data_IF_856824831198
#
_entry.id   IF_856824831198
#
_cell.length_a   1.000
_cell.length_b   1.000
_cell.length_c   1.000
_cell.angle_alpha   90.00
_cell.angle_beta   90.00
_cell.angle_gamma   90.00
#
_symmetry.space_group_name_H-M   'P 1'
#
loop_
_entity.id
_entity.type
_entity.pdbx_description
1 polymer ?
#
# COMPACT_ATOMS: atom_id res chain seq x y z
N UNK A 1 17.89 20.95 2.60
CA UNK A 1 16.20 21.14 2.65
C UNK A 1 15.62 20.00 2.39
N UNK A 2 15.59 18.70 3.23
CA UNK A 2 15.06 17.82 2.92
C UNK A 2 14.09 17.27 2.23
N UNK A 3 13.28 17.82 0.92
CA UNK A 3 11.86 17.06 0.54
C UNK A 3 11.51 15.78 0.67
N UNK A 4 11.14 15.08 1.44
CA UNK A 4 10.68 14.15 1.82
C UNK A 4 9.74 13.22 0.91
N UNK A 5 10.28 11.93 0.58
CA UNK A 5 9.23 11.08 -0.05
C UNK A 5 8.41 11.11 -1.35
N UNK A 6 8.73 12.09 -2.26
CA UNK A 6 8.42 12.43 -3.45
C UNK A 6 8.55 13.56 -3.99
N UNK A 7 9.19 14.62 -5.07
CA UNK A 7 9.54 15.18 -5.61
C UNK A 7 7.87 15.97 -5.61
N UNK A 8 7.74 17.02 -4.29
CA UNK A 8 6.47 17.80 -4.60
C UNK A 8 7.20 18.78 -6.16
N UNK A 9 6.85 18.65 -6.94
CA UNK A 9 6.71 19.09 -8.18
C UNK A 9 5.57 20.00 -9.23
N UNK A 10 4.44 19.70 -7.99
CA UNK A 10 3.25 19.33 -8.38
C UNK A 10 2.27 20.13 -7.25
N UNK A 11 1.24 20.85 -6.93
CA UNK A 11 0.26 21.79 -6.68
C UNK A 11 -0.68 20.26 -6.04
N UNK A 12 -0.81 20.49 -4.90
CA UNK A 12 -1.92 19.62 -4.19
C UNK A 12 -0.95 17.56 -3.45
N UNK A 13 0.33 18.25 -3.73
CA UNK A 13 1.22 16.89 -3.36
C UNK A 13 1.05 17.06 -2.14
N UNK A 14 1.06 15.56 -1.36
CA UNK A 14 1.64 15.98 0.10
C UNK A 14 0.71 14.71 1.37
N UNK A 15 0.86 14.63 2.46
CA UNK A 15 0.14 13.68 3.28
C UNK A 15 -1.26 14.06 3.86
N UNK A 16 -1.74 13.13 3.68
CA UNK A 16 -3.10 12.89 4.91
C UNK A 16 -3.30 11.64 5.50
N UNK A 17 -3.39 11.93 6.89
CA UNK A 17 -3.41 11.08 7.94
C UNK A 17 -4.48 11.20 8.54
N UNK A 18 -5.07 10.00 8.87
CA UNK A 18 -6.12 9.04 8.53
C UNK A 18 -6.64 8.08 10.34
N UNK A 19 -7.55 8.17 10.32
CA UNK A 19 -7.83 7.27 11.76
C UNK A 19 -9.45 7.10 11.62
N UNK A 20 -9.77 5.49 11.71
CA UNK A 20 -11.17 5.65 11.92
C UNK A 20 -11.96 4.61 12.73
N UNK A 21 -12.41 5.05 13.68
CA UNK A 21 -13.33 4.17 14.74
C UNK A 21 -14.65 3.74 14.41
N UNK A 22 -14.74 2.10 14.30
CA UNK A 22 -15.82 1.12 13.73
C UNK A 22 -16.69 0.67 14.45
N UNK A 23 -18.13 0.35 14.19
CA UNK A 23 -18.88 -0.54 15.28
C UNK A 23 -18.28 -2.09 14.63
N UNK A 24 -17.55 -2.12 13.91
CA UNK A 24 -17.03 -3.71 13.76
C UNK A 24 -15.68 -3.95 12.69
N UNK A 25 -15.35 -5.16 12.32
CA UNK A 25 -14.18 -5.55 11.73
C UNK A 25 -14.44 -5.66 10.08
N UNK A 26 -15.64 -5.66 9.81
CA UNK A 26 -16.52 -6.16 8.57
C UNK A 26 -16.46 -4.78 7.68
N UNK A 27 -16.08 -4.42 6.94
CA UNK A 27 -16.46 -3.51 5.70
C UNK A 27 -17.52 -3.76 5.15
N UNK A 28 -18.19 -2.32 4.92
CA UNK A 28 -19.77 -2.42 4.43
C UNK A 28 -21.14 -3.61 5.25
N UNK A 29 -20.39 -4.03 6.37
CA UNK A 29 -21.24 -5.10 6.99
C UNK A 29 -21.05 -3.79 8.51
N UNK A 30 -20.02 -3.76 9.03
CA UNK A 30 -19.93 -2.49 10.28
C UNK A 30 -19.89 -1.38 9.83
N UNK A 31 -20.17 -0.18 10.16
CA UNK A 31 -20.54 1.36 9.95
C UNK A 31 -19.11 2.28 10.70
N UNK A 32 -18.41 3.01 10.17
CA UNK A 32 -17.66 3.98 10.59
C UNK A 32 -18.39 4.85 11.89
N UNK A 33 -18.38 4.78 13.00
CA UNK A 33 -18.54 5.46 14.31
C UNK A 33 -17.88 7.18 14.53
N UNK A 34 -16.80 6.85 14.15
CA UNK A 34 -15.84 8.47 14.39
C UNK A 34 -14.60 8.84 13.04
N UNK A 35 -14.30 9.81 12.37
CA UNK A 35 -13.29 9.72 11.56
C UNK A 35 -12.67 10.66 11.95
N UNK A 36 -11.15 10.65 11.61
CA UNK A 36 -10.86 11.79 11.63
C UNK A 36 -9.10 12.06 10.22
N UNK A 37 -9.18 13.22 9.48
CA UNK A 37 -8.90 13.08 8.80
C UNK A 37 -7.63 14.57 8.82
N UNK A 38 -6.25 14.21 8.75
CA UNK A 38 -5.18 15.54 9.01
C UNK A 38 -4.66 16.08 7.87
N UNK A 39 -4.69 16.93 6.93
CA UNK A 39 -4.06 17.52 5.98
C UNK A 39 -2.85 17.93 6.05
N UNK A 40 -1.47 17.36 5.89
CA UNK A 40 -0.47 17.85 6.45
C UNK A 40 0.18 18.76 5.54
N UNK A 41 1.18 19.83 6.03
CA UNK A 41 2.00 20.35 5.19
C UNK A 41 2.99 20.38 4.64
N UNK A 42 4.26 20.45 3.97
CA UNK A 42 5.41 19.71 4.06
C UNK A 42 6.30 20.04 5.12
N UNK A 43 6.34 20.72 6.03
CA UNK A 43 7.06 20.64 7.52
C UNK A 43 6.09 20.00 8.21
N UNK A 44 4.85 19.05 8.47
CA UNK A 44 4.37 18.39 8.96
C UNK A 44 3.34 18.81 9.70
N UNK A 45 2.75 20.27 9.79
CA UNK A 45 1.96 20.69 10.31
C UNK A 45 0.51 20.21 9.49
N UNK A 46 -0.18 20.29 10.47
CA UNK A 46 -1.49 20.25 10.15
C UNK A 46 -2.33 21.75 9.39
N UNK A 47 -2.65 21.66 7.89
CA UNK A 47 -3.41 22.77 7.26
C UNK A 47 -4.54 22.91 7.24
N UNK A 48 -5.42 21.58 7.40
CA UNK A 48 -6.62 21.47 7.16
C UNK A 48 -7.08 19.86 8.05
N UNK A 49 -8.53 20.00 8.63
CA UNK A 49 -8.63 18.78 9.35
C UNK A 49 -10.11 19.00 9.03
N UNK A 50 -10.63 17.29 9.28
CA UNK A 50 -11.68 16.92 9.18
C UNK A 50 -11.75 16.21 10.84
N UNK A 51 -12.65 16.02 11.59
CA UNK A 51 -13.19 15.18 12.96
C UNK A 51 -14.32 15.21 12.77
N UNK A 52 -15.52 14.09 12.93
CA UNK A 52 -16.70 13.95 13.27
C UNK A 52 -17.28 12.51 14.18
N UNK A 53 -18.05 12.62 15.02
CA UNK A 53 -18.68 11.45 15.51
C UNK A 53 -19.46 11.33 14.24
N UNK A 54 -20.07 10.04 14.45
CA UNK A 54 -21.29 9.54 13.27
C UNK A 54 -21.81 9.08 13.85
N UNK A 55 -23.76 9.67 13.31
CA UNK A 55 -24.14 8.06 13.52
C UNK A 55 -23.98 6.89 12.57
N UNK A 56 -23.93 5.77 13.28
CA UNK A 56 -23.96 4.51 12.19
C UNK A 56 -25.58 4.07 11.78
N UNK A 57 -26.37 4.16 12.38
CA UNK A 57 -27.76 3.84 12.17
C UNK A 57 -27.96 2.54 12.50
N UNK A 58 -26.63 2.07 13.53
CA UNK A 58 -26.22 0.57 13.87
C UNK A 58 -26.06 0.91 15.36
N UNK A 59 -26.14 -0.76 16.00
CA UNK A 59 -25.25 -0.81 17.44
C UNK A 59 -23.57 -0.07 17.23
N UNK A 60 -23.02 0.37 17.95
CA UNK A 60 -21.97 0.86 17.79
C UNK A 60 -20.86 0.25 18.04
N UNK A 61 -20.91 -0.75 18.47
CA UNK A 61 -20.12 -1.83 18.31
C UNK A 61 -19.20 -2.07 19.89
N UNK A 62 -17.95 -2.31 19.72
CA UNK A 62 -16.92 -2.29 21.21
C UNK A 62 -17.26 -1.18 21.47
N UNK A 63 -18.05 -0.48 22.49
CA UNK A 63 -17.63 0.80 23.18
C UNK A 63 -16.88 0.78 24.42
N UNK A 64 -16.22 -0.77 24.86
CA UNK A 64 -15.00 -0.94 25.55
C UNK A 64 -13.58 -0.69 25.06
N UNK A 65 -13.75 -0.11 23.71
CA UNK A 65 -12.68 0.00 22.65
C UNK A 65 -12.34 1.31 22.73
N UNK A 66 -13.17 1.80 22.11
CA UNK A 66 -13.24 3.66 21.45
C UNK A 66 -14.07 4.23 22.77
N UNK A 67 -15.00 3.76 23.44
CA UNK A 67 -15.77 4.59 24.21
C UNK A 67 -17.13 5.47 23.94
N UNK A 68 -17.16 5.13 22.56
CA UNK A 68 -18.55 6.08 21.76
C UNK A 68 -19.81 4.79 22.16
N UNK A 69 -20.86 5.51 22.84
CA UNK A 69 -21.96 4.97 23.34
C UNK A 69 -22.51 5.27 22.30
N UNK A 70 -23.92 4.33 21.95
CA UNK A 70 -24.81 5.13 21.05
C UNK A 70 -25.65 6.07 21.50
N UNK A 71 -25.61 6.73 22.34
CA UNK A 71 -26.43 7.96 23.10
C UNK A 71 -25.68 9.22 22.63
N UNK A 72 -23.88 8.81 22.43
CA UNK A 72 -22.94 10.17 22.17
C UNK A 72 -22.96 10.09 20.64
N UNK A 73 -23.78 9.02 19.74
CA UNK A 73 -23.71 8.71 18.24
C UNK A 73 -24.91 9.44 18.02
N UNK A 74 -26.29 9.46 18.90
CA UNK A 74 -27.52 9.42 17.83
C UNK A 74 -27.63 10.90 17.72
N UNK A 75 -27.94 10.93 16.62
CA UNK A 75 -27.86 12.49 16.08
C UNK A 75 -26.93 13.33 15.52
N UNK A 76 -25.74 12.41 15.59
CA UNK A 76 -24.51 13.06 14.81
C UNK A 76 -24.37 13.05 13.21
N UNK A 77 -23.80 13.49 12.71
CA UNK A 77 -23.86 13.72 11.32
C UNK A 77 -23.77 11.94 10.86
N UNK A 78 -24.48 11.94 9.82
CA UNK A 78 -23.72 10.84 8.56
C UNK A 78 -22.71 10.66 7.79
N UNK A 79 -21.92 9.58 7.37
CA UNK A 79 -20.40 9.28 6.63
C UNK A 79 -21.13 10.38 5.50
N UNK A 80 -22.49 10.09 4.55
CA UNK A 80 -22.91 11.25 3.56
C UNK A 80 -23.01 12.36 3.99
N UNK A 81 -23.18 12.78 5.37
CA UNK A 81 -23.08 14.35 5.81
C UNK A 81 -21.77 14.89 5.43
N UNK A 82 -20.60 14.12 5.90
CA UNK A 82 -19.25 14.81 5.75
C UNK A 82 -18.46 14.28 5.12
N UNK A 83 -18.87 13.57 3.97
CA UNK A 83 -17.92 12.68 2.77
C UNK A 83 -17.12 14.08 1.73
N UNK A 84 -18.00 15.19 1.48
CA UNK A 84 -18.07 16.24 0.58
C UNK A 84 -16.34 16.76 1.73
N UNK A 85 -16.44 17.07 2.67
CA UNK A 85 -15.45 17.52 3.49
C UNK A 85 -14.32 16.61 3.78
N UNK A 86 -14.38 15.50 3.58
CA UNK A 86 -13.08 14.55 3.90
C UNK A 86 -12.84 14.81 2.32
N UNK A 87 -13.12 14.26 1.65
CA UNK A 87 -12.45 14.80 0.09
C UNK A 87 -11.66 15.29 0.13
N UNK A 88 -11.97 16.45 0.64
CA UNK A 88 -11.72 18.00 0.72
C UNK A 88 -10.57 18.16 1.55
N UNK A 89 -10.53 17.31 2.77
CA UNK A 89 -9.03 17.06 3.31
C UNK A 89 -8.05 15.91 2.24
N UNK A 90 -8.56 14.64 1.25
CA UNK A 90 -7.78 13.99 1.25
C UNK A 90 -7.16 14.31 -0.30
N UNK A 91 -8.12 15.01 -1.05
CA UNK A 91 -7.79 15.35 -2.63
C UNK A 91 -5.94 15.71 -3.09
N UNK A 92 -5.85 15.05 -3.62
CA UNK A 92 -4.28 15.20 -4.21
C UNK A 92 -3.45 14.66 -3.10
N UNK A 93 -3.29 14.18 -2.22
CA UNK A 93 -2.80 13.61 -1.04
C UNK A 93 -2.79 12.12 -0.81
N UNK A 94 -1.56 11.34 -0.47
CA UNK A 94 -1.49 10.06 -0.16
C UNK A 94 -1.71 10.03 1.52
N UNK A 95 -2.71 9.08 1.15
CA UNK A 95 -3.68 8.82 2.72
C UNK A 95 -2.78 8.08 3.49
N UNK A 96 -2.53 8.41 4.35
CA UNK A 96 -1.46 7.45 5.40
C UNK A 96 -2.55 7.03 6.99
N UNK A 97 -2.40 5.89 6.75
CA UNK A 97 -2.97 5.30 8.12
C UNK A 97 -1.72 4.32 9.16
N UNK A 98 -2.34 4.34 10.12
CA UNK A 98 -1.41 3.32 11.13
C UNK A 98 -1.49 1.73 10.46
N UNK A 99 -2.42 1.12 10.13
CA UNK A 99 -3.25 0.15 9.67
C UNK A 99 -4.31 0.37 8.10
N UNK A 100 -3.33 1.28 7.23
CA UNK A 100 -4.11 1.54 6.09
C UNK A 100 -5.31 0.45 5.35
N UNK A 101 -4.82 -0.24 5.58
CA UNK A 101 -5.74 -1.76 4.55
C UNK A 101 -7.00 -1.34 5.57
N UNK A 102 -7.63 -2.05 7.03
CA UNK A 102 -8.35 -1.19 7.33
C UNK A 102 -9.03 0.14 7.00
N UNK A 103 -8.28 1.39 7.54
CA UNK A 103 -8.71 2.63 7.56
C UNK A 103 -9.49 2.33 6.10
N UNK A 104 -8.70 2.37 5.07
CA UNK A 104 -8.95 2.37 3.61
C UNK A 104 -10.45 1.81 3.31
N UNK A 105 -10.19 0.43 3.50
CA UNK A 105 -11.59 -0.39 3.43
C UNK A 105 -12.87 0.02 3.69
N UNK A 106 -13.05 0.32 5.18
CA UNK A 106 -13.76 1.18 5.44
C UNK A 106 -14.26 2.65 4.97
N UNK A 107 -13.36 3.65 4.69
CA UNK A 107 -13.80 4.30 3.92
C UNK A 107 -14.47 4.55 2.51
N UNK A 108 -13.75 3.42 1.91
CA UNK A 108 -14.51 3.34 0.71
C UNK A 108 -15.59 2.46 0.26
N UNK A 109 -16.24 1.97 1.34
CA UNK A 109 -17.46 0.98 1.26
C UNK A 109 -18.44 1.74 2.54
N UNK A 110 -17.96 3.14 2.85
CA UNK A 110 -19.26 4.10 3.32
C UNK A 110 -19.32 4.80 2.49
N UNK A 111 -18.10 5.36 1.57
CA UNK A 111 -18.46 6.34 0.24
C UNK A 111 -19.24 5.44 -0.74
N UNK A 112 -18.92 3.93 -1.23
CA UNK A 112 -19.81 2.96 -2.05
C UNK A 112 -20.96 3.66 -1.56
N UNK A 113 -21.83 3.03 0.07
CA UNK A 113 -22.91 3.06 0.18
C UNK A 113 -23.41 4.58 -0.13
N UNK A 114 -22.96 5.80 0.21
CA UNK A 114 -23.58 6.74 -0.39
C UNK A 114 -23.22 7.13 -1.44
N UNK A 115 -22.64 6.44 -2.25
CA UNK A 115 -22.57 6.87 -3.66
C UNK A 115 -21.38 7.94 -4.19
N UNK A 116 -20.57 8.20 -3.30
CA UNK A 116 -19.61 9.55 -2.94
C UNK A 116 -18.08 8.81 -3.70
N UNK A 117 -17.30 10.02 -3.98
CA UNK A 117 -15.94 9.18 -4.41
C UNK A 117 -15.04 9.93 -3.47
N UNK A 118 -14.44 9.16 -2.88
CA UNK A 118 -13.06 9.68 -2.59
C UNK A 118 -11.88 9.95 -3.25
N UNK A 119 -11.22 10.87 -3.38
CA UNK A 119 -9.65 11.58 -4.20
C UNK A 119 -8.90 10.78 -3.43
N UNK A 120 -8.88 9.33 -3.58
CA UNK A 120 -7.63 8.76 -3.08
C UNK A 120 -6.81 7.95 -4.29
N UNK A 121 -5.48 8.09 -4.46
CA UNK A 121 -4.80 7.81 -5.50
C UNK A 121 -3.72 6.88 -5.25
N UNK A 122 -3.19 7.35 -3.50
CA UNK A 122 -2.31 6.58 -3.24
C UNK A 122 -2.29 6.52 -1.38
N UNK A 123 -1.78 5.21 -0.96
CA UNK A 123 -1.63 4.77 0.24
C UNK A 123 -0.68 4.96 1.33
N UNK A 124 -0.16 4.77 2.12
CA UNK A 124 1.03 4.88 2.72
C UNK A 124 0.40 3.98 4.45
N UNK A 125 0.91 2.54 4.77
CA UNK A 125 1.15 2.09 5.72
C UNK A 125 1.65 2.28 6.79
N UNK A 126 1.71 2.87 7.98
CA UNK A 126 2.96 3.12 8.81
C UNK A 126 3.46 2.34 9.64
N UNK A 127 2.83 1.04 10.20
CA UNK A 127 3.29 -0.19 10.63
C UNK A 127 4.04 -1.17 9.61
N UNK A 128 3.57 -0.83 8.03
CA UNK A 128 4.74 -1.54 7.05
C UNK A 128 6.27 -0.85 7.34
N UNK A 129 6.08 0.81 6.96
CA UNK A 129 7.08 1.82 7.14
C UNK A 129 8.16 1.10 8.36
N UNK A 130 7.47 0.89 9.79
CA UNK A 130 8.26 0.50 10.87
C UNK A 130 8.52 -0.48 10.87
N UNK A 131 7.90 -1.75 10.34
CA UNK A 131 8.90 -3.09 9.63
C UNK A 131 9.96 -2.98 8.72
N UNK A 132 10.21 -1.81 7.62
CA UNK A 132 11.37 -1.69 6.88
C UNK A 132 12.55 -1.19 7.78
N UNK A 133 12.00 0.01 8.57
CA UNK A 133 12.64 0.45 9.35
C UNK A 133 13.51 -0.29 10.80
N UNK A 134 12.90 -1.56 10.91
CA UNK A 134 13.33 -2.25 11.93
C UNK A 134 14.02 -1.52 13.30
N UNK A 135 12.39 -0.35 13.61
CA UNK A 135 13.18 0.40 14.79
C UNK A 135 13.37 -0.22 15.77
N UNK A 136 13.40 -1.39 16.26
CA UNK A 136 13.40 -2.10 17.65
C UNK A 136 12.60 -1.70 18.51
N UNK A 137 11.43 -1.41 18.37
CA UNK A 137 10.17 -1.53 19.16
C UNK A 137 9.70 -2.82 19.61
N UNK A 138 9.19 -2.99 20.36
CA UNK A 138 8.81 -4.90 21.00
C UNK A 138 7.58 -4.83 20.26
N UNK A 139 6.99 -4.00 19.70
CA UNK A 139 5.58 -4.35 18.93
C UNK A 139 5.50 -3.25 18.33
N UNK A 140 4.33 -3.01 17.09
CA UNK A 140 4.06 -1.87 15.83
C UNK A 140 2.96 -1.15 16.51
N UNK A 141 2.58 -1.19 17.40
CA UNK A 141 0.99 -0.86 17.75
C UNK A 141 1.09 1.22 17.69
N UNK A 142 0.25 1.69 17.45
CA UNK A 142 0.42 3.02 17.46
C UNK A 142 1.27 3.83 19.00
N UNK A 143 0.71 3.44 20.38
CA UNK A 143 0.77 3.05 21.10
C UNK A 143 2.16 3.38 21.25
N UNK A 144 2.94 1.96 20.96
CA UNK A 144 4.27 1.24 21.05
C UNK A 144 5.24 2.49 20.37
N UNK A 145 4.74 2.74 18.94
CA UNK A 145 5.36 4.03 18.22
C UNK A 145 5.83 5.11 18.60
N UNK A 146 4.72 5.15 18.97
CA UNK A 146 4.25 6.78 19.70
C UNK A 146 5.58 7.28 21.25
N UNK A 147 5.65 5.79 21.94
CA UNK A 147 6.49 6.42 23.16
C UNK A 147 7.70 6.19 22.32
N UNK A 148 7.72 5.28 21.10
CA UNK A 148 9.41 5.29 20.72
C UNK A 148 10.30 6.94 20.40
N UNK A 149 9.17 7.75 19.76
CA UNK A 149 9.52 8.50 19.17
C UNK A 149 9.18 9.88 20.30
N UNK A 150 9.13 9.64 21.66
CA UNK A 150 8.33 10.87 22.76
C UNK A 150 7.47 11.28 22.74
N UNK A 151 6.60 10.83 21.42
CA UNK A 151 4.53 11.38 21.80
C UNK A 151 3.80 10.65 22.86
N UNK A 152 3.50 11.86 22.80
CA UNK A 152 2.15 11.28 24.43
C UNK A 152 0.94 10.95 23.26
N UNK A 153 0.10 10.14 23.55
CA UNK A 153 -1.26 9.60 23.37
C UNK A 153 -1.88 9.67 24.80
N UNK A 154 -3.06 10.74 24.06
CA UNK A 154 -4.15 11.17 25.55
C UNK A 154 -4.78 10.54 25.59
N UNK A 155 -5.54 9.59 24.61
CA UNK A 155 -6.68 8.67 24.77
C UNK A 155 -6.71 7.58 23.53
N UNK A 156 -5.98 6.79 23.94
CA UNK A 156 -5.45 5.16 23.04
C UNK A 156 -7.28 5.34 22.10
N UNK A 157 -7.65 4.88 21.04
CA UNK A 157 -8.89 4.54 20.58
C UNK A 157 -9.71 5.52 20.17
N UNK A 158 -9.08 6.73 20.19
CA UNK A 158 -9.98 7.73 20.04
C UNK A 158 -9.45 8.40 18.28
N UNK A 159 -10.46 8.76 17.62
CA UNK A 159 -9.73 8.97 15.71
C UNK A 159 -9.00 10.32 16.04
N UNK A 160 -9.27 11.15 16.16
CA UNK A 160 -8.61 13.04 16.37
C UNK A 160 -7.08 12.76 17.05
N UNK A 161 -7.40 11.71 18.66
CA UNK A 161 -5.98 11.66 18.95
C UNK A 161 -4.62 10.43 18.46
N UNK A 162 -5.17 9.50 18.13
CA UNK A 162 -4.23 8.73 17.35
C UNK A 162 -4.10 9.08 15.64
N UNK A 163 -5.11 10.16 15.34
CA UNK A 163 -4.42 11.02 14.06
C UNK A 163 -3.76 12.05 14.34
N UNK A 164 -3.35 12.60 15.76
CA UNK A 164 -2.72 13.35 16.01
C UNK A 164 -1.38 12.88 16.24
N UNK A 165 -1.03 11.65 17.04
CA UNK A 165 -0.66 11.13 17.25
C UNK A 165 0.53 10.66 16.41
N UNK A 166 -0.43 10.30 15.14
CA UNK A 166 0.00 9.44 13.93
C UNK A 166 0.72 10.73 12.89
N UNK A 167 0.36 11.56 13.21
CA UNK A 167 1.07 13.28 12.48
C UNK A 167 2.26 13.24 12.99
N UNK A 168 2.11 13.69 14.46
CA UNK A 168 3.47 13.43 15.10
C UNK A 168 4.82 12.68 14.53
N UNK A 169 3.98 11.26 14.52
CA UNK A 169 5.50 10.16 14.67
C UNK A 169 5.72 10.19 12.77
N UNK A 170 4.23 10.65 11.94
CA UNK A 170 5.06 10.48 10.61
C UNK A 170 6.53 11.34 10.27
N UNK A 171 6.45 12.60 10.77
CA UNK A 171 7.50 13.01 10.35
C UNK A 171 9.59 12.71 10.59
N UNK A 172 9.36 11.95 11.90
CA UNK A 172 10.24 11.24 12.63
C UNK A 172 10.81 10.29 11.89
N UNK A 173 9.43 9.48 11.73
CA UNK A 173 9.51 8.10 10.89
C UNK A 173 9.91 8.16 9.46
N UNK A 174 9.69 9.41 8.34
CA UNK A 174 9.90 9.45 7.56
C UNK A 174 11.32 10.19 7.37
N UNK A 175 11.95 10.67 8.39
CA UNK A 175 13.15 10.81 8.53
C UNK A 175 14.30 9.82 8.68
N UNK A 176 13.94 8.70 9.31
CA UNK A 176 14.48 7.75 9.69
C UNK A 176 14.78 6.99 8.59
N UNK A 177 13.63 6.81 7.15
CA UNK A 177 13.65 6.57 6.05
C UNK A 177 14.61 7.11 5.35
N UNK A 178 14.27 8.18 5.36
CA UNK A 178 15.31 8.88 3.90
C UNK A 178 16.99 8.37 4.93
N UNK A 179 17.68 8.56 6.02
CA UNK A 179 18.71 8.26 6.71
C UNK A 179 19.35 6.58 6.28
N UNK A 180 18.32 5.90 6.27
CA UNK A 180 18.15 4.54 5.88
C UNK A 180 18.57 4.27 4.71
N UNK A 181 18.04 4.78 3.35
CA UNK A 181 18.13 4.93 2.56
C UNK A 181 16.93 3.54 2.02
N UNK A 182 15.78 4.10 2.90
CA UNK A 182 15.04 2.90 2.77
C UNK A 182 13.24 3.61 1.94
N UNK A 183 13.32 2.75 1.31
CA UNK A 183 12.00 3.09 0.06
C UNK A 183 10.13 3.05 0.89
N UNK A 184 9.54 4.20 0.45
CA UNK A 184 8.11 4.23 1.20
C UNK A 184 7.48 3.37 0.72
N UNK A 185 6.94 2.79 1.62
CA UNK A 185 5.62 1.77 1.09
C UNK A 185 4.33 2.76 0.77
N UNK A 186 4.51 3.54 -0.50
CA UNK A 186 3.18 4.30 -1.04
C UNK A 186 3.15 3.31 -2.19
N UNK A 187 1.56 3.05 -1.54
CA UNK A 187 1.05 1.90 -2.69
C UNK A 187 -0.59 2.66 -3.75
N UNK A 188 0.11 2.72 -4.95
CA UNK A 188 -1.23 3.44 -5.79
C UNK A 188 -2.94 2.16 -4.99
N UNK A 189 -3.69 3.04 -5.25
CA UNK A 189 -4.88 2.35 -5.35
C UNK A 189 -5.67 2.70 -6.40
N UNK A 190 -6.61 2.16 -6.59
CA UNK A 190 -7.59 2.35 -8.12
C UNK A 190 -8.62 2.00 -7.99
N UNK A 191 -9.71 2.87 -8.77
CA UNK A 191 -11.13 3.08 -8.49
C UNK A 191 -11.68 2.94 -9.85
N UNK A 192 -12.89 2.42 -9.77
CA UNK A 192 -13.76 1.50 -11.00
C UNK A 192 -15.00 2.59 -10.97
N UNK A 193 -15.23 3.33 -12.13
CA UNK A 193 -16.70 4.18 -12.59
C UNK A 193 -16.64 2.74 -13.36
N UNK A 194 -18.73 2.82 -13.36
CA UNK A 194 -19.58 1.77 -13.33
C UNK A 194 -20.34 2.61 -14.54
N UNK A 195 -20.72 1.75 -15.61
CA UNK A 195 -21.79 2.67 -16.82
C UNK A 195 -23.00 3.36 -16.04
N UNK A 196 -23.33 2.86 -14.57
CA UNK A 196 -24.73 3.21 -13.88
C UNK A 196 -24.37 4.78 -13.20
N UNK A 197 -22.78 5.38 -13.18
CA UNK A 197 -22.17 6.41 -12.52
C UNK A 197 -21.95 5.90 -11.62
N UNK A 198 -21.90 4.64 -10.48
CA UNK A 198 -21.66 3.89 -9.40
C UNK A 198 -20.05 4.39 -9.33
N UNK A 199 -19.22 4.44 -8.46
CA UNK A 199 -17.66 4.45 -8.57
C UNK A 199 -17.69 3.18 -6.86
N UNK A 200 -16.67 2.41 -7.22
CA UNK A 200 -16.18 1.47 -6.55
C UNK A 200 -15.05 1.48 -6.32
N UNK A 201 -14.48 1.17 -5.12
CA UNK A 201 -12.93 1.53 -4.73
C UNK A 201 -11.91 0.34 -4.80
N UNK A 202 -11.15 -0.65 -5.77
CA UNK A 202 -10.81 -2.20 -5.42
C UNK A 202 -9.90 -1.67 -4.34
N UNK A 203 -10.02 -3.13 -3.48
CA UNK A 203 -9.62 -3.54 -2.27
C UNK A 203 -8.35 -3.55 -2.42
N UNK A 204 -7.23 -3.39 -1.01
CA UNK A 204 -6.31 -3.38 -1.03
C UNK A 204 -5.73 -4.78 -0.60
N UNK A 205 -4.64 -5.13 -2.06
CA UNK A 205 -4.17 -6.54 -1.95
C UNK A 205 -2.88 -6.40 -1.27
N UNK A 206 -1.98 -7.73 -1.09
CA UNK A 206 -1.02 -7.77 -0.59
C UNK A 206 -0.13 -7.98 -1.89
N UNK A 207 0.75 -7.16 -1.83
CA UNK A 207 1.44 -6.46 -2.84
C UNK A 207 2.06 -7.78 -3.96
N UNK A 208 2.50 -9.41 -3.09
CA UNK A 208 3.17 -10.08 -3.65
C UNK A 208 2.04 -10.30 -4.76
N UNK A 209 0.47 -10.92 -4.13
CA UNK A 209 -0.49 -10.91 -4.99
C UNK A 209 -1.04 -10.38 -6.41
N UNK A 210 -1.12 -8.98 -6.05
CA UNK A 210 -1.14 -8.09 -7.19
C UNK A 210 0.43 -8.64 -8.35
N UNK A 211 1.08 -8.23 -7.67
CA UNK A 211 2.93 -8.44 -8.64
C UNK A 211 2.49 -9.54 -9.30
N UNK A 212 2.56 -10.66 -8.82
CA UNK A 212 2.46 -12.36 -9.69
C UNK A 212 1.52 -12.15 -10.60
N UNK A 213 0.74 -11.39 -10.65
CA UNK A 213 -0.19 -11.16 -11.98
C UNK A 213 -0.19 -10.23 -12.56
N UNK A 214 0.52 -8.88 -12.36
CA UNK A 214 1.26 -8.20 -12.98
C UNK A 214 1.56 -8.39 -14.18
N UNK A 215 0.78 -8.06 -15.66
CA UNK A 215 1.46 -8.17 -17.10
C UNK A 215 3.23 -7.57 -16.30
N UNK A 216 4.16 -8.27 -17.14
CA UNK A 216 5.37 -7.47 -17.33
C UNK A 216 5.53 -6.93 -18.81
N UNK A 217 5.82 -5.69 -19.13
CA UNK A 217 6.09 -5.10 -20.35
C UNK A 217 7.04 -5.57 -21.39
N UNK A 218 8.10 -6.35 -20.72
CA UNK A 218 9.45 -6.86 -21.09
C UNK A 218 9.03 -8.58 -21.07
N UNK A 219 9.58 -8.91 -22.40
CA UNK A 219 9.95 -10.81 -22.53
C UNK A 219 11.14 -11.05 -21.79
N UNK A 220 10.55 -11.97 -21.04
CA UNK A 220 11.57 -12.35 -20.32
C UNK A 220 12.81 -13.06 -20.98
N UNK A 221 13.60 -12.68 -20.75
CA UNK A 221 15.53 -13.03 -21.52
C UNK A 221 16.13 -14.48 -20.88
N UNK A 222 15.37 -14.88 -20.38
CA UNK A 222 15.91 -16.19 -19.72
C UNK A 222 16.60 -16.14 -18.32
N UNK A 223 17.22 -17.05 -17.86
CA UNK A 223 18.20 -17.32 -16.67
C UNK A 223 19.55 -15.85 -16.44
N UNK A 224 19.40 -15.54 -15.09
CA UNK A 224 20.35 -14.59 -14.77
C UNK A 224 21.67 -15.34 -14.80
N UNK A 225 22.87 -14.56 -15.29
CA UNK A 225 24.40 -14.81 -15.28
C UNK A 225 25.16 -13.93 -14.76
N UNK A 226 25.84 -14.77 -13.54
CA UNK A 226 26.79 -14.17 -12.59
C UNK A 226 27.48 -13.13 -13.36
N UNK A 227 27.71 -12.30 -12.65
CA UNK A 227 28.66 -10.98 -13.46
C UNK A 227 27.49 -10.50 -14.70
N UNK A 228 26.58 -10.62 -15.10
CA UNK A 228 25.85 -9.12 -16.04
C UNK A 228 24.51 -8.76 -15.15
N UNK A 229 24.65 -7.81 -16.06
CA UNK A 229 23.63 -7.27 -15.43
C UNK A 229 21.93 -7.70 -15.61
N UNK A 230 21.13 -7.00 -14.89
CA UNK A 230 19.87 -8.10 -14.30
C UNK A 230 19.32 -7.08 -16.13
N UNK A 231 18.01 -7.99 -16.62
CA UNK A 231 17.78 -7.44 -17.88
C UNK A 231 16.12 -7.17 -17.64
N UNK A 232 15.55 -6.11 -17.69
CA UNK A 232 14.08 -6.21 -17.91
C UNK A 232 13.23 -7.27 -18.49
N UNK A 233 12.21 -7.54 -17.79
CA UNK A 233 11.55 -8.75 -17.80
C UNK A 233 11.86 -10.09 -17.09
N UNK A 234 13.47 -10.31 -16.73
CA UNK A 234 13.96 -11.01 -15.92
C UNK A 234 12.25 -11.72 -15.05
N UNK A 235 12.21 -13.10 -14.94
CA UNK A 235 11.17 -13.41 -13.34
C UNK A 235 12.23 -13.56 -12.39
N UNK A 236 11.84 -12.98 -11.13
CA UNK A 236 12.19 -13.35 -10.11
C UNK A 236 11.47 -13.82 -9.33
N UNK A 237 11.63 -14.53 -8.25
CA UNK A 237 11.55 -14.93 -7.22
C UNK A 237 12.00 -14.87 -5.91
N UNK A 238 11.33 -14.68 -4.56
CA UNK A 238 12.08 -14.46 -3.57
C UNK A 238 11.44 -15.61 -2.44
N UNK A 239 12.87 -16.51 -1.88
CA UNK A 239 12.47 -17.25 -0.89
C UNK A 239 12.85 -16.77 0.56
N UNK A 240 12.09 -17.57 1.44
CA UNK A 240 11.57 -16.72 2.56
C UNK A 240 12.92 -16.62 3.75
N UNK A 241 13.88 -16.84 3.38
CA UNK A 241 15.50 -16.54 4.13
C UNK A 241 16.13 -15.48 3.03
N UNK A 242 15.34 -13.62 3.64
CA UNK A 242 16.15 -12.74 3.03
C UNK A 242 15.79 -11.55 4.01
N UNK A 243 17.25 -10.91 4.03
CA UNK A 243 17.08 -9.98 4.99
C UNK A 243 16.55 -8.30 5.04
N UNK A 244 15.80 -8.84 3.96
CA UNK A 244 14.54 -7.53 3.44
C UNK A 244 13.39 -7.91 3.67
N UNK A 245 12.19 -7.16 3.77
CA UNK A 245 10.81 -7.49 3.74
C UNK A 245 10.58 -7.91 2.35
N UNK A 246 9.52 -8.62 1.54
CA UNK A 246 9.18 -9.47 0.63
C UNK A 246 8.49 -8.05 -0.28
N UNK A 247 7.78 -7.32 0.71
CA UNK A 247 7.41 -6.01 -0.22
C UNK A 247 7.78 -4.93 -0.35
N UNK A 248 9.41 -4.86 -0.09
CA UNK A 248 10.08 -3.72 -0.60
C UNK A 248 10.85 -4.58 -1.64
N UNK A 249 11.18 -5.78 -1.73
CA UNK A 249 12.11 -6.46 -2.84
C UNK A 249 10.96 -6.70 -3.79
N UNK A 250 9.54 -6.54 -4.03
CA UNK A 250 8.95 -6.83 -5.04
C UNK A 250 8.43 -5.23 -5.58
N UNK A 251 8.88 -4.47 -5.12
CA UNK A 251 8.07 -2.84 -5.04
C UNK A 251 9.81 -2.39 -5.96
N UNK A 252 10.97 -3.08 -5.54
CA UNK A 252 12.37 -2.86 -6.07
C UNK A 252 12.33 -3.63 -7.35
N UNK A 253 11.65 -4.88 -7.55
CA UNK A 253 12.04 -5.82 -8.84
C UNK A 253 10.81 -5.19 -9.80
N UNK A 254 9.20 -4.63 -9.60
CA UNK A 254 8.63 -4.18 -10.28
C UNK A 254 8.87 -2.34 -10.67
N UNK A 255 9.60 -2.13 -9.84
CA UNK A 255 10.14 -0.45 -10.37
C UNK A 255 11.39 -0.87 -11.38
N UNK A 256 12.67 -1.61 -11.02
CA UNK A 256 13.21 -1.78 -12.25
C UNK A 256 12.83 -2.71 -13.22
N UNK A 257 11.59 -2.67 -13.71
CA UNK A 257 11.38 -3.34 -14.70
C UNK A 257 11.95 -4.82 -15.04
N UNK A 258 11.42 -5.56 -13.71
CA UNK A 258 11.46 -7.01 -13.69
C UNK A 258 10.35 -7.85 -13.37
N UNK A 259 9.69 -9.06 -13.71
CA UNK A 259 8.75 -9.68 -12.93
C UNK A 259 8.52 -10.46 -11.78
N UNK A 260 7.71 -10.18 -11.18
CA UNK A 260 7.67 -11.06 -9.80
C UNK A 260 7.23 -12.41 -10.01
N UNK A 261 7.36 -13.76 -9.42
CA UNK A 261 6.94 -14.78 -9.31
C UNK A 261 6.82 -15.25 -8.06
N UNK A 262 5.77 -15.89 -7.73
CA UNK A 262 5.39 -16.71 -6.27
C UNK A 262 6.00 -18.06 -6.59
N UNK A 263 5.95 -18.83 -8.11
CA UNK A 263 6.49 -20.31 -7.85
C UNK A 263 7.89 -19.91 -8.90
N UNK A 264 8.96 -20.94 -8.29
CA UNK A 264 9.77 -21.48 -9.47
C UNK A 264 9.86 -22.46 -9.80
N UNK A 265 10.19 -22.14 -11.25
CA UNK A 265 9.98 -23.28 -12.36
C UNK A 265 11.01 -22.91 -13.39
N UNK A 266 11.28 -23.61 -14.59
CA UNK A 266 11.79 -23.22 -15.55
C UNK A 266 11.88 -22.26 -16.26
N UNK A 267 11.18 -20.92 -16.05
CA UNK A 267 11.42 -19.63 -16.80
C UNK A 267 10.99 -18.94 -15.74
N UNK A 268 11.40 -18.84 -14.32
CA UNK A 268 12.27 -18.24 -13.27
C UNK A 268 13.55 -17.56 -13.64
N UNK A 269 13.92 -16.34 -13.58
CA UNK A 269 15.33 -16.36 -13.97
C UNK A 269 16.04 -16.27 -13.06
N UNK A 270 15.69 -15.61 -11.90
CA UNK A 270 16.69 -15.63 -10.60
C UNK A 270 15.88 -15.67 -9.46
N UNK A 271 16.44 -16.53 -8.37
CA UNK A 271 15.73 -16.81 -6.82
C UNK A 271 16.64 -15.93 -6.06
N UNK A 272 16.25 -14.93 -5.28
CA UNK A 272 16.36 -14.13 -4.00
C UNK A 272 16.90 -14.88 -2.97
N UNK A 273 17.84 -14.88 -2.39
CA UNK A 273 17.93 -16.29 -0.95
C UNK A 273 19.08 -15.72 -0.71
N UNK A 274 19.18 -15.52 0.57
CA UNK A 274 20.25 -15.42 1.35
C UNK A 274 20.68 -16.94 2.28
N UNK A 275 20.74 -17.82 2.34
CA UNK A 275 20.91 -18.74 2.65
C UNK A 275 21.69 -19.33 1.77
N UNK A 276 22.66 -19.49 1.32
CA UNK A 276 23.44 -20.26 0.48
C UNK A 276 23.37 -21.65 -0.01
N UNK A 277 23.05 -22.51 0.99
CA UNK A 277 22.35 -23.62 0.84
C UNK A 277 21.17 -24.22 1.54
N UNK A 278 20.20 -23.74 0.47
CA UNK A 278 18.54 -24.08 1.70
C UNK A 278 18.65 -25.13 1.57
N UNK A 279 17.93 -26.33 2.12
CA UNK A 279 17.17 -27.18 2.65
C UNK A 279 15.53 -27.61 2.18
N UNK A 280 14.60 -26.15 2.13
CA UNK A 280 13.90 -26.39 1.47
C UNK A 280 13.12 -24.83 1.32
N UNK A 281 12.08 -24.45 0.84
CA UNK A 281 11.48 -24.02 -0.04
C UNK A 281 12.15 -23.20 -1.59
N UNK A 282 11.72 -22.11 -1.59
CA UNK A 282 11.70 -21.44 -3.05
C UNK A 282 13.56 -21.51 -3.27
N UNK A 283 14.69 -21.55 -2.22
CA UNK A 283 15.68 -21.78 -2.65
C UNK A 283 16.13 -22.94 -3.09
N UNK A 284 15.62 -23.85 -1.80
CA UNK A 284 15.76 -25.11 -2.54
C UNK A 284 15.39 -25.66 -3.99
N UNK A 285 14.21 -25.39 -4.63
CA UNK A 285 13.73 -25.38 -5.37
C UNK A 285 14.37 -24.82 -6.32
N UNK A 286 15.10 -23.86 -6.12
CA UNK A 286 15.91 -23.09 -7.29
C UNK A 286 17.16 -23.96 -7.97
N UNK A 287 17.95 -25.01 -6.84
CA UNK A 287 18.76 -25.84 -6.91
C UNK A 287 18.27 -26.99 -7.72
N UNK A 288 16.46 -27.14 -7.99
CA UNK A 288 16.13 -28.45 -8.47
C UNK A 288 15.70 -28.31 -9.81
N UNK A 289 15.63 -26.94 -10.35
CA UNK A 289 15.40 -26.39 -11.51
C UNK A 289 16.47 -26.01 -12.25
N UNK A 290 17.65 -25.53 -11.50
CA UNK A 290 18.77 -25.15 -12.10
C UNK A 290 18.84 -24.03 -12.46
N UNK A 291 18.03 -23.02 -11.43
CA UNK A 291 17.66 -21.58 -11.26
C UNK A 291 18.53 -20.80 -10.58
N UNK A 292 19.67 -19.43 -11.15
CA UNK A 292 20.30 -19.20 -10.56
C UNK A 292 19.85 -18.33 -9.11
N UNK A 293 20.95 -18.05 -7.69
CA UNK A 293 20.64 -17.71 -6.62
C UNK A 293 21.41 -16.25 -6.47
N UNK A 294 21.03 -15.36 -6.35
CA UNK A 294 21.82 -14.48 -5.32
C UNK A 294 21.05 -13.77 -4.16
N UNK A 295 21.97 -13.29 -3.50
CA UNK A 295 21.26 -12.82 -1.84
C UNK A 295 20.59 -11.50 -2.16
N UNK A 296 20.05 -11.32 -1.02
CA UNK A 296 19.14 -10.14 -0.82
C UNK A 296 20.26 -8.48 -1.53
N UNK A 297 20.89 -8.66 -0.71
CA UNK A 297 21.90 -7.50 -0.74
C UNK A 297 22.57 -7.43 -2.11
N UNK A 298 22.99 -8.68 -2.86
CA UNK A 298 23.68 -8.63 -4.32
C UNK A 298 22.52 -8.21 -4.89
N UNK A 299 21.31 -8.79 -5.47
CA UNK A 299 20.14 -8.33 -5.50
C UNK A 299 20.09 -6.86 -5.83
N UNK A 300 20.02 -6.37 -4.83
CA UNK A 300 20.27 -4.48 -4.30
C UNK A 300 20.86 -4.21 -4.97
N UNK A 301 22.41 -4.57 -5.19
CA UNK A 301 23.16 -3.65 -5.83
C UNK A 301 23.03 -4.11 -7.38
N UNK A 302 22.69 -5.17 -7.74
CA UNK A 302 22.70 -5.19 -9.13
C UNK A 302 21.25 -4.29 -9.50
N UNK A 303 20.31 -3.83 -8.92
CA UNK A 303 19.31 -3.34 -9.47
C UNK A 303 19.83 -1.72 -9.69
N UNK A 304 20.51 -1.18 -9.56
CA UNK A 304 21.48 0.00 -10.21
C UNK A 304 22.39 0.32 -11.51
N UNK A 305 21.88 -1.06 -11.83
CA UNK A 305 22.62 -1.39 -13.07
C UNK A 305 21.63 -2.48 -14.08
N UNK A 306 20.11 -2.28 -13.81
CA UNK A 306 19.23 -3.05 -14.56
C UNK A 306 19.28 -2.60 -16.42
N UNK A 307 19.30 -3.28 -17.01
CA UNK A 307 19.41 -2.78 -18.65
C UNK A 307 17.98 -2.97 -19.19
N UNK A 308 17.94 -2.57 -20.34
CA UNK A 308 16.62 -2.18 -21.43
C UNK A 308 16.05 -3.72 -21.48
N UNK A 309 15.31 -4.37 -21.60
CA UNK A 309 14.55 -5.93 -22.04
C UNK A 309 13.88 -4.99 -23.58
N UNK A 310 13.45 -6.48 -23.99
CA UNK A 310 12.26 -7.06 -25.53
C UNK A 310 11.18 -6.22 -24.93
N UNK A 311 10.14 -5.48 -25.87
CA UNK A 311 9.25 -5.17 -25.45
C UNK A 311 8.46 -6.37 -25.54
N UNK A 312 6.99 -6.71 -24.99
CA UNK A 312 5.93 -7.65 -26.08
C UNK A 312 5.13 -7.12 -26.39
N UNK A 313 5.47 -7.63 -27.61
CA UNK A 313 4.63 -7.01 -28.65
C UNK A 313 2.90 -7.50 -28.55
N UNK A 314 2.22 -6.71 -28.61
CA UNK A 314 0.79 -7.09 -28.29
C UNK A 314 0.04 -7.42 -29.95
N UNK A 315 0.37 -8.25 -29.94
CA UNK A 315 -1.05 -8.89 -30.83
C UNK A 315 -2.40 -7.76 -30.72
N UNK A 316 -2.65 -6.79 -31.15
CA UNK A 316 -3.98 -6.56 -30.96
C UNK A 316 -4.78 -7.36 -32.16
N UNK A 317 -5.94 -8.00 -31.99
CA UNK A 317 -6.79 -8.64 -32.75
C UNK A 317 -7.84 -7.76 -33.17
N UNK A 318 -7.02 -6.97 -34.59
CA UNK A 318 -7.72 -6.46 -35.31
C UNK A 318 -7.89 -7.37 -36.29
N UNK A 319 -9.35 -7.82 -35.86
CA UNK A 319 -10.35 -8.65 -36.61
C UNK A 319 -10.28 -8.09 -37.74
N UNK A 320 -10.05 -7.59 -39.24
CA UNK A 320 -10.59 -6.75 -40.26
C UNK A 320 -12.51 -7.51 -39.93
N UNK A 321 -13.49 -6.63 -39.84
CA UNK A 321 -15.01 -6.69 -40.06
C UNK A 321 -15.00 -6.97 -41.54
N UNK A 322 -14.61 -8.29 -42.09
CA UNK A 322 -15.06 -9.10 -43.18
C UNK A 322 -16.61 -9.77 -43.35
N UNK A 323 -17.28 -8.83 -44.07
CA UNK A 323 -18.82 -9.18 -44.57
C UNK A 323 -19.32 -10.20 -44.08
N UNK A 324 -20.80 -10.06 -43.79
CA UNK A 324 -21.36 -10.96 -44.27
C UNK A 324 -21.48 -11.70 -45.40
N UNK A 325 -21.17 -12.94 -46.12
CA UNK A 325 -21.98 -13.38 -46.98
C UNK A 325 -22.68 -15.19 -46.38
N UNK A 326 -24.26 -15.18 -46.38
CA UNK A 326 -24.73 -15.94 -46.11
C UNK A 326 -24.83 -17.19 -46.70
N UNK A 327 -24.78 -18.28 -46.62
CA UNK A 327 -25.70 -19.54 -46.52
C UNK A 327 -25.87 -20.39 -45.90
N UNK A 328 -27.61 -20.96 -45.80
CA UNK A 328 -27.96 -22.23 -44.79
C UNK A 328 -27.77 -22.78 -43.58
#
# INVERSE_FOLDING_TARGET
>A
MSRWGRPADQDGAGWAVVDVETSGFRPGQARVVSVAALALSDDGNVEKSLYSLLDPGVDPGPTHVHGLTAEMLAGQPTFGDVVGDLAEVLRGRTLVAHNVGFDYAFLTAEAELVHAELPIDSVMCTVELARRLELGAENLRLETLAAHYGVTQMKPHDALDDAMVLAQILKPVLVRAQERRKWLPVHPVSRRTWPNGRVTHDEIRPLKVLAARMPCPYANPGPFVAGRPLVQGMRIALAAEVGHTHEELVERILHAGLAFTESVDAHTSLVVCDQPAPEQGKGYQAGEFGVPMLSSTGFLQCLDAVIGGSEVTEFGATSPVADQFTLF
#
